data_IF_688956760896
#
_entry.id   IF_688956760896
#
_cell.length_a   1.000
_cell.length_b   1.000
_cell.length_c   1.000
_cell.angle_alpha   90.00
_cell.angle_beta   90.00
_cell.angle_gamma   90.00
#
_symmetry.space_group_name_H-M   'P 1'
#
loop_
_entity.id
_entity.type
_entity.pdbx_description
1 polymer ?
#
# COMPACT_ATOMS: atom_id res chain seq x y z
N UNK A 1 28.99 7.94 69.55
CA UNK A 1 29.14 8.35 68.19
C UNK A 1 29.49 7.85 66.73
N UNK A 2 29.94 6.87 66.47
CA UNK A 2 29.87 5.83 65.47
C UNK A 2 28.47 5.41 64.90
N UNK A 3 27.27 5.06 65.28
CA UNK A 3 26.22 4.98 65.05
C UNK A 3 25.26 5.99 64.40
N UNK A 4 25.50 7.23 64.46
CA UNK A 4 24.94 7.88 63.62
C UNK A 4 25.87 8.60 62.05
N UNK A 5 26.47 7.98 61.87
CA UNK A 5 27.53 8.39 60.76
C UNK A 5 27.01 7.09 59.95
N UNK A 6 26.61 5.95 60.51
CA UNK A 6 26.11 4.75 59.52
C UNK A 6 24.64 4.52 58.85
N UNK A 7 24.12 5.48 59.80
CA UNK A 7 22.45 5.58 59.13
C UNK A 7 23.08 6.81 58.17
N UNK A 8 23.65 7.69 57.64
CA UNK A 8 23.66 8.84 57.02
C UNK A 8 24.58 8.23 55.54
N UNK A 9 25.13 7.24 55.86
CA UNK A 9 25.71 6.65 54.67
C UNK A 9 24.68 5.83 53.58
N UNK A 10 24.39 4.89 54.80
CA UNK A 10 23.18 4.42 54.39
C UNK A 10 21.89 5.15 53.58
N UNK A 11 21.53 6.08 54.01
CA UNK A 11 20.17 6.50 53.19
C UNK A 11 21.22 7.65 51.95
N UNK A 12 22.28 7.70 52.00
CA UNK A 12 22.75 8.68 51.14
C UNK A 12 22.90 7.77 49.80
N UNK A 13 23.49 6.09 50.03
CA UNK A 13 23.77 5.14 49.26
C UNK A 13 22.36 4.97 48.32
N UNK A 14 21.12 5.10 49.38
CA UNK A 14 19.95 4.53 48.55
C UNK A 14 19.09 5.55 47.94
N UNK A 15 19.39 6.87 47.80
CA UNK A 15 19.33 7.54 47.39
C UNK A 15 19.95 7.78 45.83
N UNK A 16 20.73 7.73 45.80
CA UNK A 16 21.74 7.36 44.35
C UNK A 16 21.64 5.87 43.56
N UNK A 17 21.06 4.99 44.17
CA UNK A 17 20.37 3.78 43.92
C UNK A 17 19.30 4.00 42.89
N UNK A 18 18.41 5.09 44.21
CA UNK A 18 17.05 5.11 43.08
C UNK A 18 16.92 6.49 41.86
N UNK A 19 18.32 7.50 42.29
CA UNK A 19 18.72 8.96 41.14
C UNK A 19 19.46 7.46 40.20
N UNK A 20 19.61 6.26 40.49
CA UNK A 20 20.45 5.75 39.05
C UNK A 20 19.16 4.81 37.92
N UNK A 21 18.73 4.12 39.04
CA UNK A 21 17.45 3.60 38.40
C UNK A 21 16.46 4.95 37.48
N UNK A 22 16.03 5.69 37.85
CA UNK A 22 15.53 6.59 37.50
C UNK A 22 16.10 7.47 35.66
N UNK A 23 17.54 6.50 35.63
CA UNK A 23 18.24 7.05 34.62
C UNK A 23 18.59 5.81 33.12
N UNK A 24 17.54 4.34 33.56
CA UNK A 24 17.34 3.50 32.90
C UNK A 24 15.97 3.58 31.95
N UNK A 25 14.80 4.27 32.23
CA UNK A 25 13.91 4.81 31.81
C UNK A 25 13.80 5.05 30.64
N UNK A 26 15.08 6.02 30.29
CA UNK A 26 15.04 6.87 28.73
C UNK A 26 15.47 5.93 28.00
N UNK A 27 16.11 4.47 27.85
CA UNK A 27 16.91 3.83 27.07
C UNK A 27 15.95 2.80 25.91
N UNK A 28 14.39 3.41 26.33
CA UNK A 28 13.79 2.70 25.26
C UNK A 28 13.87 2.99 23.94
N UNK A 29 14.37 1.65 22.93
CA UNK A 29 14.64 1.70 21.56
C UNK A 29 13.36 2.33 21.29
N UNK A 30 12.78 3.35 20.37
CA UNK A 30 11.62 3.72 19.65
C UNK A 30 11.86 2.53 18.46
N UNK A 31 10.30 1.86 17.97
CA UNK A 31 10.19 0.98 16.71
C UNK A 31 10.88 1.84 15.81
N UNK A 32 11.69 0.89 15.03
CA UNK A 32 12.04 1.52 13.53
C UNK A 32 11.18 1.80 12.55
N UNK A 33 10.66 3.43 12.05
CA UNK A 33 10.37 3.49 10.73
C UNK A 33 10.79 2.71 9.87
N UNK A 34 9.24 2.29 9.10
CA UNK A 34 9.43 1.55 8.26
C UNK A 34 8.93 1.89 6.88
N UNK A 35 9.40 1.36 5.15
CA UNK A 35 8.72 2.13 4.51
C UNK A 35 8.39 1.11 3.19
N UNK A 36 6.94 1.10 2.89
CA UNK A 36 6.69 0.08 2.16
C UNK A 36 6.62 0.68 0.60
N UNK A 37 6.51 -0.16 -0.68
CA UNK A 37 6.27 0.24 -1.79
C UNK A 37 5.42 -0.67 -2.45
N UNK A 38 4.53 -0.49 -3.33
CA UNK A 38 3.94 -1.64 -3.63
C UNK A 38 4.36 -2.36 -5.47
N UNK A 39 4.74 -3.04 -5.07
CA UNK A 39 5.68 -4.07 -5.97
C UNK A 39 4.77 -4.73 -7.19
N UNK A 40 5.42 -4.56 -7.67
CA UNK A 40 5.20 -5.40 -9.43
C UNK A 40 5.47 -6.74 -9.27
N UNK A 41 7.01 -6.62 -9.18
CA UNK A 41 8.04 -7.56 -9.33
C UNK A 41 8.07 -8.53 -8.23
N UNK A 42 7.02 -8.51 -6.86
CA UNK A 42 6.92 -9.77 -6.01
C UNK A 42 5.98 -10.85 -6.94
N UNK A 43 4.88 -10.49 -7.72
CA UNK A 43 4.04 -11.03 -8.57
C UNK A 43 4.73 -11.37 -10.13
N UNK A 44 5.74 -11.03 -10.47
CA UNK A 44 5.62 -11.05 -12.21
C UNK A 44 7.12 -11.50 -12.42
N UNK A 45 7.80 -12.28 -13.44
CA UNK A 45 9.21 -11.92 -14.25
C UNK A 45 8.88 -10.68 -14.61
N UNK A 46 10.06 -9.98 -14.59
CA UNK A 46 10.27 -8.89 -15.59
C UNK A 46 10.19 -9.10 -17.13
N UNK A 47 9.18 -8.80 -17.91
CA UNK A 47 9.60 -8.65 -19.17
C UNK A 47 8.86 -7.57 -19.69
N UNK A 48 8.99 -6.45 -20.38
CA UNK A 48 8.79 -5.36 -20.76
C UNK A 48 8.79 -6.35 -22.02
N UNK A 49 7.30 -5.83 -23.00
CA UNK A 49 7.52 -6.04 -24.44
C UNK A 49 8.65 -5.49 -25.10
N UNK A 50 9.06 -5.84 -25.80
CA UNK A 50 10.58 -4.92 -26.72
C UNK A 50 9.95 -4.80 -27.77
N UNK A 51 8.82 -4.94 -28.52
CA UNK A 51 8.02 -4.24 -29.63
C UNK A 51 6.31 -4.68 -29.10
N UNK A 52 5.94 -2.89 -28.37
CA UNK A 52 4.44 -2.84 -28.51
C UNK A 52 3.53 -2.34 -29.23
N UNK A 53 2.68 -3.43 -29.75
CA UNK A 53 2.41 -2.90 -31.22
C UNK A 53 0.89 -2.33 -31.13
N UNK A 54 0.73 -1.53 -29.51
CA UNK A 54 -0.58 -0.44 -29.71
C UNK A 54 -0.57 0.18 -28.36
N UNK A 55 -0.86 1.21 -28.01
CA UNK A 55 -0.98 2.09 -26.70
C UNK A 55 -2.24 1.98 -26.14
N UNK A 56 -2.17 1.80 -24.82
CA UNK A 56 -3.09 2.07 -23.85
C UNK A 56 -2.88 3.18 -22.85
N UNK A 57 -3.60 4.12 -22.10
CA UNK A 57 -3.79 4.78 -21.45
C UNK A 57 -4.26 4.46 -20.41
N UNK A 58 -3.59 4.70 -19.50
CA UNK A 58 -3.91 4.06 -17.63
C UNK A 58 -4.10 5.68 -17.44
N UNK A 59 -5.60 6.42 -17.29
CA UNK A 59 -5.68 7.27 -16.46
C UNK A 59 -5.77 7.66 -15.19
N UNK A 60 -5.74 8.83 -14.39
CA UNK A 60 -4.80 8.21 -13.10
C UNK A 60 -5.84 7.91 -12.51
N UNK A 61 -5.64 6.74 -11.38
CA UNK A 61 -6.41 6.24 -10.77
C UNK A 61 -7.25 7.09 -9.69
N UNK A 62 -8.45 6.85 -9.32
CA UNK A 62 -8.94 7.65 -8.34
C UNK A 62 -9.01 6.73 -7.29
N UNK A 63 -8.41 7.41 -6.34
CA UNK A 63 -8.63 6.70 -4.53
C UNK A 63 -9.34 7.23 -3.97
N UNK A 64 -9.69 6.33 -2.56
CA UNK A 64 -10.47 7.02 -1.32
C UNK A 64 -9.35 8.32 -0.79
N UNK A 65 -10.35 9.21 -0.61
CA UNK A 65 -9.42 10.32 0.66
C UNK A 65 -8.55 9.97 1.66
N UNK A 66 -9.40 8.91 2.73
CA UNK A 66 -8.86 8.63 3.70
C UNK A 66 -7.48 7.65 3.65
N UNK A 67 -7.32 6.88 2.27
CA UNK A 67 -6.09 6.10 1.58
C UNK A 67 -4.70 7.30 0.79
N UNK A 68 -5.47 8.61 0.71
CA UNK A 68 -4.23 9.67 0.15
C UNK A 68 -3.35 9.94 1.17
N UNK A 69 -2.81 9.26 1.93
CA UNK A 69 -1.77 9.68 2.95
C UNK A 69 -0.62 8.75 2.83
N UNK A 70 0.46 8.83 3.95
CA UNK A 70 1.89 8.31 3.72
C UNK A 70 1.52 7.16 4.81
N UNK A 71 0.70 7.34 6.12
CA UNK A 71 0.80 5.84 6.38
C UNK A 71 -0.27 5.06 5.99
N UNK A 72 0.14 3.66 6.24
CA UNK A 72 -0.47 2.61 6.09
C UNK A 72 -1.74 2.70 6.92
N UNK A 73 -3.20 2.29 6.13
CA UNK A 73 -4.46 2.53 6.73
C UNK A 73 -4.92 1.01 7.04
N UNK A 74 -5.42 0.71 8.36
CA UNK A 74 -6.28 -0.52 8.59
C UNK A 74 -7.49 0.02 9.50
N UNK A 75 -8.29 -0.52 8.80
CA UNK A 75 -9.99 -0.74 9.00
C UNK A 75 -10.35 -1.09 10.41
N UNK A 76 -10.83 -0.31 11.18
CA UNK A 76 -11.34 -1.45 12.68
C UNK A 76 -12.65 -1.57 12.46
N UNK A 77 -13.43 -1.43 13.21
CA UNK A 77 -15.01 -1.94 13.96
C UNK A 77 -15.41 -0.51 13.89
N UNK A 78 -17.08 -0.81 13.72
CA UNK A 78 -17.46 1.08 13.74
C UNK A 78 -17.42 1.85 13.12
N UNK A 79 -16.80 1.64 11.79
CA UNK A 79 -16.41 2.62 11.24
C UNK A 79 -14.99 3.32 11.45
N UNK A 80 -14.12 2.55 12.24
CA UNK A 80 -12.96 3.31 12.73
C UNK A 80 -11.83 3.00 11.43
N UNK A 81 -11.13 4.07 11.93
CA UNK A 81 -9.87 3.97 10.77
C UNK A 81 -8.38 4.14 11.50
N UNK A 82 -7.42 2.99 11.74
CA UNK A 82 -6.56 3.34 12.15
C UNK A 82 -5.16 3.10 11.44
N UNK A 83 -4.38 4.21 11.96
CA UNK A 83 -3.18 4.89 11.08
C UNK A 83 -2.01 4.35 11.33
N UNK A 84 -1.72 3.63 10.78
CA UNK A 84 0.06 3.15 11.39
C UNK A 84 1.06 4.40 11.85
N UNK A 85 1.48 4.11 13.49
CA UNK A 85 2.55 4.89 13.57
C UNK A 85 3.86 5.03 12.87
N UNK A 86 4.50 4.19 12.58
CA UNK A 86 5.27 3.56 12.12
C UNK A 86 5.76 2.95 10.74
N UNK A 87 4.89 2.92 10.17
CA UNK A 87 4.47 1.85 8.56
C UNK A 87 3.89 3.50 7.73
N UNK A 88 4.48 3.27 6.35
CA UNK A 88 4.45 4.29 6.01
C UNK A 88 4.16 3.98 4.33
N UNK A 89 3.85 4.02 3.85
CA UNK A 89 4.15 4.15 1.87
C UNK A 89 5.52 5.27 1.55
N UNK A 90 6.32 4.49 1.28
CA UNK A 90 7.44 5.22 0.07
C UNK A 90 7.38 6.46 -0.32
N UNK A 91 5.97 6.33 -1.05
CA UNK A 91 5.13 8.01 -1.77
C UNK A 91 4.13 7.68 -1.60
N UNK A 92 3.50 8.80 -2.64
CA UNK A 92 1.99 8.81 -2.76
C UNK A 92 1.44 7.24 -2.83
N UNK A 93 0.07 6.63 -2.27
CA UNK A 93 -0.05 5.64 -2.34
C UNK A 93 -1.05 5.39 -3.83
N UNK A 94 -1.57 6.43 -4.10
CA UNK A 94 -2.20 6.44 -5.89
C UNK A 94 -1.16 6.38 -6.89
N UNK A 95 0.11 6.75 -6.85
CA UNK A 95 1.49 6.79 -7.70
C UNK A 95 1.84 5.18 -7.68
N UNK A 96 2.02 4.85 -6.60
CA UNK A 96 2.09 3.41 -6.50
C UNK A 96 1.47 2.39 -7.26
N UNK A 97 -0.01 2.77 -7.00
CA UNK A 97 -0.78 1.96 -7.69
C UNK A 97 -0.96 2.11 -9.04
N UNK A 98 -0.79 3.13 -9.23
CA UNK A 98 -1.14 3.43 -10.80
C UNK A 98 0.42 2.93 -11.77
N UNK A 99 1.47 2.79 -11.21
CA UNK A 99 2.89 2.26 -11.72
C UNK A 99 2.67 0.77 -11.67
N UNK A 100 2.14 0.29 -10.22
CA UNK A 100 1.90 -1.34 -10.76
C UNK A 100 0.76 -1.48 -11.63
N UNK A 101 -0.15 -0.89 -12.29
CA UNK A 101 -0.96 -1.43 -12.64
C UNK A 101 -0.41 -1.44 -14.34
N UNK A 102 -0.14 -0.23 -14.22
CA UNK A 102 0.43 -0.01 -16.06
C UNK A 102 1.77 -1.39 -16.64
N UNK A 103 2.41 -1.40 -15.22
CA UNK A 103 3.33 -2.54 -15.70
C UNK A 103 2.79 -3.85 -15.51
N UNK A 104 1.64 -4.21 -14.93
CA UNK A 104 0.95 -5.52 -15.25
C UNK A 104 0.44 -5.32 -16.24
N UNK A 105 -0.05 -4.41 -16.58
CA UNK A 105 -1.49 -4.08 -17.82
C UNK A 105 -0.21 -4.05 -18.70
N UNK A 106 0.74 -3.69 -18.87
CA UNK A 106 1.47 -3.31 -19.88
C UNK A 106 2.10 -5.07 -20.26
N UNK A 107 2.61 -5.79 -19.19
CA UNK A 107 2.31 -7.36 -19.33
C UNK A 107 1.80 -8.47 -20.00
N UNK A 108 0.22 -8.36 -19.07
CA UNK A 108 -0.66 -8.69 -19.37
C UNK A 108 -1.52 -8.73 -21.37
N UNK A 109 -1.61 -7.62 -21.32
CA UNK A 109 -1.64 -7.17 -22.72
C UNK A 109 -0.62 -6.96 -23.86
N UNK A 110 0.54 -7.17 -23.57
CA UNK A 110 1.32 -7.25 -24.85
C UNK A 110 1.32 -5.44 -24.95
N UNK A 111 0.96 -4.56 -24.70
CA UNK A 111 0.72 -2.75 -25.22
C UNK A 111 1.53 -1.98 -24.21
N UNK A 112 2.04 -1.00 -24.82
CA UNK A 112 2.65 0.35 -24.27
C UNK A 112 1.84 0.99 -23.16
N UNK A 113 1.96 0.91 -21.92
CA UNK A 113 1.33 1.44 -20.78
C UNK A 113 1.52 2.96 -20.92
N UNK A 114 1.05 3.77 -20.85
CA UNK A 114 1.11 5.55 -20.40
C UNK A 114 0.42 5.73 -19.67
N UNK A 115 0.89 6.63 -18.73
CA UNK A 115 0.01 7.29 -17.45
C UNK A 115 -0.21 9.05 -17.84
N UNK A 116 1.09 9.27 -18.25
CA UNK A 116 0.82 10.78 -18.54
C UNK A 116 0.48 11.63 -19.81
N UNK A 117 0.60 11.14 -20.54
CA UNK A 117 0.13 11.80 -22.06
C UNK A 117 -0.92 10.35 -22.71
N UNK A 118 -1.81 10.83 -23.56
CA UNK A 118 -2.80 9.94 -24.18
C UNK A 118 -2.64 10.80 -25.80
N UNK A 119 -2.69 10.13 -26.65
CA UNK A 119 -2.87 10.50 -28.13
C UNK A 119 -4.19 10.14 -28.43
N UNK A 120 -5.27 11.12 -29.21
CA UNK A 120 -6.46 10.98 -29.80
C UNK A 120 -6.62 9.47 -30.24
N UNK A 121 -7.99 8.80 -30.04
CA UNK A 121 -7.98 7.08 -30.64
C UNK A 121 -7.29 6.24 -29.77
N UNK A 122 -6.81 6.18 -29.08
CA UNK A 122 -6.07 5.58 -27.77
C UNK A 122 -7.24 4.33 -27.00
N UNK A 123 -6.92 3.26 -27.13
CA UNK A 123 -7.50 2.78 -25.63
C UNK A 123 -7.42 3.03 -24.51
N UNK A 124 -8.41 3.71 -23.82
CA UNK A 124 -8.12 4.11 -22.19
C UNK A 124 -9.32 2.96 -20.73
N UNK A 125 -8.31 2.91 -20.21
CA UNK A 125 -8.47 2.18 -18.47
C UNK A 125 -9.08 3.43 -17.85
N UNK A 126 -9.97 3.51 -17.67
CA UNK A 126 -10.37 4.12 -16.20
C UNK A 126 -10.62 3.74 -14.36
N UNK A 127 -9.87 3.75 -13.55
CA UNK A 127 -10.10 2.94 -12.45
C UNK A 127 -10.31 3.64 -11.27
N UNK A 128 -11.32 3.23 -10.90
CA UNK A 128 -11.81 4.13 -9.55
C UNK A 128 -11.54 3.07 -8.02
N UNK A 129 -11.08 3.18 -7.35
CA UNK A 129 -10.89 2.27 -6.25
C UNK A 129 -11.61 2.78 -5.36
N UNK A 130 -12.78 1.61 -4.78
CA UNK A 130 -13.97 1.99 -3.86
C UNK A 130 -12.93 2.01 -2.46
N UNK A 131 -12.42 0.93 -2.41
CA UNK A 131 -11.76 0.39 -1.16
C UNK A 131 -10.48 -0.40 -0.90
N UNK A 132 -9.69 -0.12 -0.87
CA UNK A 132 -8.30 -0.86 -0.62
C UNK A 132 -7.45 -0.71 0.72
N UNK A 133 -8.09 -1.68 1.55
CA UNK A 133 -7.35 -1.60 3.09
C UNK A 133 -7.22 -3.30 3.76
N UNK A 134 -6.79 -3.04 4.75
CA UNK A 134 -6.63 -4.64 5.73
C UNK A 134 -7.68 -3.62 6.67
N UNK A 135 -8.33 -5.11 7.32
CA UNK A 135 -8.40 -5.13 8.53
C UNK A 135 -8.36 -5.17 9.32
N UNK A 136 -8.42 -5.25 10.73
CA UNK A 136 -7.80 -5.87 12.33
C UNK A 136 -7.86 -7.38 12.06
N UNK A 137 -8.66 -7.93 11.17
CA UNK A 137 -8.52 -9.60 11.35
C UNK A 137 -7.33 -9.88 10.52
N UNK A 138 -6.75 -8.84 9.30
CA UNK A 138 -5.70 -9.52 8.85
C UNK A 138 -6.59 -9.62 7.03
N UNK A 139 -7.38 -9.42 7.21
CA UNK A 139 -7.99 -9.37 5.81
C UNK A 139 -7.55 -8.26 4.63
N UNK A 140 -7.18 -8.24 3.86
CA UNK A 140 -7.18 -7.06 3.04
C UNK A 140 -8.02 -7.11 1.88
N UNK A 141 -9.30 -6.28 1.62
CA UNK A 141 -10.36 -6.28 0.43
C UNK A 141 -10.14 -5.28 -0.25
N UNK A 142 -9.98 -5.26 -1.61
CA UNK A 142 -10.05 -4.59 -2.94
C UNK A 142 -11.91 -4.28 -3.16
N UNK A 143 -12.14 -3.32 -3.40
CA UNK A 143 -13.46 -3.34 -4.32
C UNK A 143 -13.14 -1.94 -4.93
N UNK A 144 -13.07 -2.01 -6.14
CA UNK A 144 -12.97 -1.51 -7.48
C UNK A 144 -14.35 -1.24 -8.59
N UNK A 145 -14.38 0.17 -9.36
CA UNK A 145 -15.00 -0.30 -11.10
C UNK A 145 -13.62 0.07 -11.80
N UNK A 146 -13.89 -0.70 -12.89
CA UNK A 146 -12.89 0.20 -13.80
C UNK A 146 -14.09 -0.19 -15.42
N UNK A 147 -13.14 0.65 -16.36
CA UNK A 147 -14.30 0.32 -17.71
C UNK A 147 -13.17 0.99 -18.44
N UNK A 148 -13.24 0.43 -20.13
CA UNK A 148 -12.39 0.20 -21.00
C UNK A 148 -12.96 1.49 -22.20
N UNK A 149 -12.74 2.24 -22.43
CA UNK A 149 -12.81 3.15 -23.36
C UNK A 149 -12.31 2.94 -24.61
N UNK A 150 -12.65 2.53 -25.72
CA UNK A 150 -11.82 2.34 -27.02
C UNK A 150 -12.28 3.26 -28.49
N UNK A 151 -10.90 3.86 -28.76
CA UNK A 151 -11.00 4.18 -30.28
C UNK A 151 -11.04 6.02 -29.67
N UNK A 152 -10.90 5.97 -28.24
CA UNK A 152 -11.29 7.44 -27.55
C UNK A 152 -12.45 7.88 -27.33
N UNK A 153 -13.22 6.76 -27.74
CA UNK A 153 -15.24 7.65 -27.53
C UNK A 153 -15.30 7.11 -25.52
N UNK A 154 -15.70 7.56 -25.04
CA UNK A 154 -16.22 7.59 -23.76
C UNK A 154 -17.68 6.54 -23.08
N UNK A 155 -17.49 5.46 -24.22
CA UNK A 155 -18.34 5.04 -24.07
C UNK A 155 -18.30 3.14 -23.36
N UNK A 156 -17.49 2.91 -22.47
CA UNK A 156 -16.93 2.06 -22.20
C UNK A 156 -18.03 1.17 -20.84
N UNK A 157 -18.21 0.07 -20.78
CA UNK A 157 -19.46 -0.19 -19.79
C UNK A 157 -18.89 -0.46 -18.16
N UNK A 158 -19.51 -0.09 -17.54
CA UNK A 158 -18.51 0.04 -15.99
C UNK A 158 -18.42 -1.53 -15.51
N UNK A 159 -17.45 -2.18 -15.28
CA UNK A 159 -17.36 -3.46 -14.37
C UNK A 159 -16.95 -3.35 -13.33
N UNK A 160 -17.30 -3.91 -12.02
CA UNK A 160 -17.25 -4.21 -10.80
C UNK A 160 -16.31 -5.30 -10.87
N UNK A 161 -15.36 -4.40 -9.59
CA UNK A 161 -14.17 -6.17 -8.88
C UNK A 161 -14.44 -5.84 -7.57
N UNK A 162 -14.44 -7.02 -7.38
CA UNK A 162 -14.49 -7.13 -5.58
C UNK A 162 -13.85 -8.75 -5.18
N UNK A 163 -12.76 -8.40 -4.63
CA UNK A 163 -11.84 -9.56 -3.94
C UNK A 163 -11.69 -9.12 -2.90
N UNK A 164 -11.00 -10.06 -1.67
CA UNK A 164 -10.07 -10.28 -0.61
C UNK A 164 -9.20 -11.08 -0.33
N UNK A 165 -8.56 -11.10 0.39
CA UNK A 165 -7.25 -12.24 0.47
C UNK A 165 -6.55 -11.52 2.07
N UNK A 166 -6.53 -12.55 3.05
CA UNK A 166 -5.70 -12.86 3.87
C UNK A 166 -4.24 -12.71 3.93
N UNK A 167 -3.58 -11.45 4.56
CA UNK A 167 -2.76 -11.59 4.93
C UNK A 167 -1.87 -12.72 5.19
N UNK A 168 -0.65 -13.15 4.65
CA UNK A 168 -0.05 -14.32 4.98
C UNK A 168 0.48 -14.46 6.85
N UNK A 169 1.29 -13.37 6.83
CA UNK A 169 1.25 -12.43 8.31
C UNK A 169 0.28 -11.48 8.77
N UNK A 170 -0.26 -11.26 9.85
CA UNK A 170 -0.61 -10.18 10.43
C UNK A 170 -0.24 -9.22 11.15
N UNK A 171 0.48 -7.97 9.87
CA UNK A 171 1.42 -7.15 9.56
C UNK A 171 1.05 -6.23 8.27
N UNK A 172 1.54 -5.16 8.51
CA UNK A 172 2.35 -4.10 7.46
C UNK A 172 2.78 -4.63 6.47
N UNK A 173 3.86 -5.34 6.47
CA UNK A 173 4.49 -6.30 5.18
C UNK A 173 3.66 -7.67 4.60
N UNK A 174 3.10 -8.00 4.98
CA UNK A 174 1.89 -9.29 5.18
C UNK A 174 0.69 -8.38 4.09
N UNK A 175 -0.18 -6.86 5.02
CA UNK A 175 -1.08 -6.38 3.88
C UNK A 175 -0.25 -5.54 2.82
N UNK A 176 0.81 -5.40 2.80
CA UNK A 176 1.26 -4.70 1.53
C UNK A 176 1.25 -6.02 0.63
N UNK A 177 1.74 -7.28 0.56
CA UNK A 177 1.68 -8.26 -0.04
C UNK A 177 0.29 -8.40 -0.52
N UNK A 178 -0.75 -8.39 0.04
CA UNK A 178 -1.48 -8.50 -0.16
C UNK A 178 -2.35 -7.37 -0.88
N UNK A 179 -2.55 -6.11 -0.51
CA UNK A 179 -2.53 -5.19 -1.55
C UNK A 179 -2.22 -5.57 -2.92
N UNK A 180 -1.07 -5.52 -3.29
CA UNK A 180 0.04 -5.80 -4.75
C UNK A 180 -0.65 -7.04 -5.34
N UNK A 181 -1.08 -8.02 -4.52
CA UNK A 181 -1.89 -9.04 -5.14
C UNK A 181 -3.42 -8.88 -5.70
N UNK A 182 -3.89 -8.12 -4.92
CA UNK A 182 -5.40 -7.76 -4.93
C UNK A 182 -4.97 -6.44 -6.52
N UNK A 183 -4.03 -5.65 -6.65
CA UNK A 183 -3.87 -4.79 -7.80
C UNK A 183 -3.23 -5.64 -9.17
N UNK A 184 -2.92 -6.81 -8.87
CA UNK A 184 -2.56 -8.12 -9.77
C UNK A 184 -3.42 -8.50 -9.90
N UNK A 185 -4.69 -8.91 -9.62
CA UNK A 185 -6.00 -10.15 -9.99
C UNK A 185 -6.89 -8.68 -10.82
N UNK A 186 -6.60 -7.02 -10.18
CA UNK A 186 -7.70 -6.47 -10.75
C UNK A 186 -7.25 -5.94 -12.25
N UNK A 187 -5.71 -6.22 -12.60
CA UNK A 187 -4.90 -6.12 -13.82
C UNK A 187 -5.47 -7.00 -14.88
N UNK A 188 -5.32 -8.00 -14.20
CA UNK A 188 -5.65 -9.44 -15.10
C UNK A 188 -7.26 -9.28 -15.40
N UNK A 189 -7.71 -8.87 -14.59
CA UNK A 189 -9.49 -8.78 -15.03
C UNK A 189 -9.72 -7.84 -15.89
N UNK A 190 -9.15 -6.52 -15.90
CA UNK A 190 -8.84 -5.85 -16.82
C UNK A 190 -8.54 -6.21 -18.50
N UNK A 191 -6.89 -7.01 -18.25
CA UNK A 191 -6.67 -7.29 -19.48
C UNK A 191 -6.93 -8.20 -20.13
N UNK A 192 -8.21 -9.02 -19.55
CA UNK A 192 -9.23 -10.00 -20.32
C UNK A 192 -10.25 -9.47 -21.10
N UNK A 193 -10.52 -8.45 -20.57
CA UNK A 193 -11.60 -7.37 -21.50
C UNK A 193 -10.37 -6.90 -22.31
N UNK A 194 -9.47 -6.48 -22.58
CA UNK A 194 -8.77 -5.35 -23.63
C UNK A 194 -8.82 -6.43 -24.61
N UNK A 195 -9.21 -5.43 -26.00
CA UNK A 195 -9.11 -6.27 -27.32
C UNK A 195 -7.58 -6.63 -27.74
N UNK A 196 -7.74 -8.27 -28.00
CA UNK A 196 -6.00 -8.25 -28.85
C UNK A 196 -5.77 -7.81 -29.43
N UNK A 197 -4.34 -7.97 -30.06
CA UNK A 197 -3.87 -7.32 -31.23
C UNK A 197 -3.19 -8.23 -31.93
#
# INVERSE_FOLDING_TARGET
MRMSVCSGVLRALLCLLFAAGLLTGCAGKSAPTRFYLLSADDVLPAAVPQEARAVLWLEKVEIPPYLDRPNIVVRGDAGRIYLAEFDYWAEPLRDSISRMLARKLAGDTNRAVVTESYAAGEDRVKIVILRLDASTDGDVTMEAMWRLDSGGADTGEWHYFVNRLSAQQNNYSGYVQAHSRLLALLAEDIARNVPAI
#
